data_IF_061855215643
#
_entry.id   IF_061855215643
#
_cell.length_a   1.000
_cell.length_b   1.000
_cell.length_c   1.000
_cell.angle_alpha   90.00
_cell.angle_beta   90.00
_cell.angle_gamma   90.00
#
_symmetry.space_group_name_H-M   'P 1'
#
loop_
_entity.id
_entity.type
_entity.pdbx_description
1 polymer ?
#
# COMPACT_ATOMS: atom_id res chain seq x y z
N UNK A 1 5.12 6.34 -2.46
CA UNK A 1 5.39 4.97 -1.66
C UNK A 1 7.22 4.83 -2.08
N UNK A 2 8.01 3.64 -2.10
CA UNK A 2 8.69 3.45 -2.91
C UNK A 2 8.83 3.00 -4.26
N UNK A 3 9.60 3.63 -5.13
CA UNK A 3 9.31 3.36 -6.45
C UNK A 3 10.27 2.03 -7.00
N UNK A 4 10.17 1.39 -6.21
CA UNK A 4 10.74 -0.21 -6.43
C UNK A 4 9.70 -1.05 -5.57
N UNK A 5 8.59 -0.47 -5.51
CA UNK A 5 7.51 -1.16 -4.62
C UNK A 5 6.94 -2.11 -5.91
N UNK A 6 6.73 -3.40 -5.52
CA UNK A 6 5.73 -3.98 -6.62
C UNK A 6 4.43 -4.84 -6.11
N UNK A 7 3.70 -5.61 -6.54
CA UNK A 7 2.75 -6.10 -6.09
C UNK A 7 2.12 -7.24 -6.88
N UNK A 8 1.40 -8.88 -6.79
CA UNK A 8 0.88 -9.60 -6.86
C UNK A 8 -0.53 -9.45 -6.79
N UNK A 9 -1.45 -10.15 -7.73
CA UNK A 9 -2.84 -9.80 -7.77
C UNK A 9 -3.05 -11.06 -7.66
N UNK A 10 -4.67 -11.64 -6.88
CA UNK A 10 -5.16 -13.35 -7.27
C UNK A 10 -5.53 -13.13 -8.53
N UNK A 11 -5.28 -14.40 -9.50
CA UNK A 11 -5.79 -14.73 -10.71
C UNK A 11 -7.29 -14.76 -10.75
N UNK A 12 -7.87 -15.08 -9.36
CA UNK A 12 -9.40 -14.38 -9.23
C UNK A 12 -9.72 -13.91 -8.07
N UNK A 13 -10.41 -12.56 -8.37
CA UNK A 13 -10.41 -11.63 -7.89
C UNK A 13 -11.88 -11.93 -7.02
N UNK A 14 -11.65 -11.11 -5.48
CA UNK A 14 -13.09 -11.44 -4.89
C UNK A 14 -13.91 -10.00 -5.39
N UNK A 15 -14.83 -10.15 -5.69
CA UNK A 15 -16.16 -9.03 -6.11
C UNK A 15 -15.87 -7.59 -4.95
N UNK A 16 -15.09 -7.37 -4.04
CA UNK A 16 -15.12 -6.94 -2.83
C UNK A 16 -14.34 -5.58 -3.42
N UNK A 17 -15.37 -4.44 -2.74
CA UNK A 17 -15.49 -2.72 -3.29
C UNK A 17 -13.71 -2.57 -2.72
N UNK A 18 -12.97 -3.02 -2.34
CA UNK A 18 -11.54 -2.70 -1.80
C UNK A 18 -10.65 -3.93 -2.10
N UNK A 19 -10.14 -3.25 -3.05
CA UNK A 19 -8.56 -4.72 -3.87
C UNK A 19 -7.98 -5.09 -2.59
N UNK A 20 -8.81 -6.77 -1.82
CA UNK A 20 -8.11 -7.11 -0.73
C UNK A 20 -7.12 -8.44 -1.14
N UNK A 21 -7.16 -8.72 -2.55
CA UNK A 21 -6.80 -9.62 -3.58
C UNK A 21 -5.45 -9.58 -3.91
N UNK A 22 -4.77 -7.98 -3.55
CA UNK A 22 -3.38 -7.76 -3.53
C UNK A 22 -2.38 -8.32 -3.00
N UNK A 23 -1.21 -8.98 -2.77
CA UNK A 23 0.28 -8.72 -1.90
C UNK A 23 1.04 -8.16 -2.55
N UNK A 24 1.43 -7.17 -1.49
CA UNK A 24 2.30 -5.96 -1.68
C UNK A 24 3.55 -6.76 -1.67
N UNK A 25 4.63 -6.51 -2.52
CA UNK A 25 5.92 -6.66 -1.69
C UNK A 25 7.00 -5.82 -1.69
N UNK A 26 7.46 -5.50 -0.78
CA UNK A 26 8.22 -4.93 -0.36
C UNK A 26 9.39 -4.71 -0.07
N UNK A 27 10.46 -4.11 -0.68
CA UNK A 27 11.86 -4.24 -0.75
C UNK A 27 12.35 -4.26 0.61
N UNK A 28 13.51 -5.10 0.67
CA UNK A 28 13.85 -6.25 2.26
C UNK A 28 14.65 -5.14 3.02
N UNK A 29 14.83 -3.90 2.69
CA UNK A 29 15.40 -2.63 3.46
C UNK A 29 14.11 -2.50 4.23
N UNK A 30 13.05 -2.40 3.84
CA UNK A 30 11.82 -2.21 4.58
C UNK A 30 11.03 -2.83 5.26
N UNK A 31 11.65 -4.80 5.76
CA UNK A 31 11.03 -5.05 6.60
C UNK A 31 10.62 -4.80 7.81
N UNK A 32 11.46 -3.89 8.22
CA UNK A 32 10.46 -3.63 9.69
C UNK A 32 9.03 -2.83 9.93
N UNK A 33 9.14 -2.32 8.96
CA UNK A 33 7.89 -0.82 8.75
C UNK A 33 6.89 -2.32 7.70
N UNK A 34 6.91 -3.38 7.18
CA UNK A 34 5.98 -4.17 6.48
C UNK A 34 4.32 -4.04 7.30
N UNK A 35 4.30 -3.87 8.72
CA UNK A 35 2.94 -3.57 9.60
C UNK A 35 2.47 -2.60 9.60
N UNK A 36 3.37 -1.30 8.99
CA UNK A 36 2.95 0.06 8.81
C UNK A 36 2.32 0.26 7.42
N UNK A 37 2.33 -0.54 6.54
CA UNK A 37 1.14 -0.51 5.16
C UNK A 37 -0.29 -0.21 5.36
N UNK A 38 -0.88 0.27 5.29
CA UNK A 38 -2.33 0.58 4.70
C UNK A 38 -2.84 1.04 3.78
N UNK A 39 -4.12 0.18 3.62
CA UNK A 39 -4.92 1.45 3.34
C UNK A 39 -6.17 1.78 3.60
N UNK A 40 -6.21 3.33 2.77
CA UNK A 40 -7.12 4.07 4.20
C UNK A 40 -7.89 4.83 2.74
N UNK A 41 -8.76 5.56 3.81
CA UNK A 41 -9.77 6.31 3.25
C UNK A 41 -9.58 8.12 3.46
N UNK A 42 -9.31 9.02 2.29
CA UNK A 42 -9.30 10.15 2.61
C UNK A 42 -10.61 10.72 2.98
N UNK A 43 -11.05 11.51 3.43
CA UNK A 43 -12.54 12.28 4.08
C UNK A 43 -11.87 13.75 3.33
N UNK A 44 -13.27 13.72 1.90
CA UNK A 44 -13.23 14.78 1.46
C UNK A 44 -14.41 16.08 1.96
N UNK A 45 -13.74 16.20 3.58
CA UNK A 45 -14.51 17.40 4.39
C UNK A 45 -13.77 18.70 4.49
N UNK A 46 -13.48 19.64 5.21
CA UNK A 46 -13.22 20.59 5.57
C UNK A 46 -11.59 20.51 6.19
N UNK A 47 -11.61 18.88 6.50
CA UNK A 47 -10.06 19.14 7.35
C UNK A 47 -10.21 17.66 6.40
N UNK A 48 -8.74 17.32 5.61
CA UNK A 48 -8.55 16.05 4.75
C UNK A 48 -7.90 15.26 5.76
N UNK A 49 -8.34 14.16 5.76
CA UNK A 49 -7.58 13.36 7.36
C UNK A 49 -7.68 12.13 6.73
N UNK A 50 -6.37 10.85 6.45
CA UNK A 50 -6.60 9.91 6.25
C UNK A 50 -7.40 8.82 7.44
N UNK A 51 -8.17 8.03 6.96
CA UNK A 51 -8.56 6.71 7.98
C UNK A 51 -7.87 5.90 6.93
N UNK A 52 -7.37 4.91 8.48
CA UNK A 52 -6.72 3.48 7.76
C UNK A 52 -8.32 2.54 8.01
N UNK A 53 -8.49 1.46 6.95
CA UNK A 53 -9.37 0.84 6.89
C UNK A 53 -9.02 -0.48 7.20
N UNK A 54 -8.03 -0.92 6.61
CA UNK A 54 -7.13 -2.65 6.72
C UNK A 54 -5.65 -2.08 6.65
N UNK A 55 -5.06 -3.42 7.15
CA UNK A 55 -3.94 -3.40 6.94
C UNK A 55 -3.85 -3.85 5.36
N UNK A 56 -2.70 -3.86 4.69
CA UNK A 56 -2.49 -4.20 3.53
C UNK A 56 -1.59 -5.63 3.87
N UNK A 57 -1.92 -6.98 3.13
CA UNK A 57 -0.92 -7.82 2.89
C UNK A 57 0.32 -7.69 2.54
N UNK A 58 1.37 -7.90 2.91
CA UNK A 58 2.92 -7.64 2.59
C UNK A 58 3.87 -8.98 2.45
N UNK A 59 4.57 -9.33 1.43
CA UNK A 59 5.45 -9.98 1.58
C UNK A 59 7.19 -9.26 1.31
N UNK A 60 8.64 -9.74 1.71
CA UNK A 60 9.34 -9.33 1.41
C UNK A 60 9.93 -10.29 -0.39
N UNK A 61 10.47 -8.80 -1.05
CA UNK A 61 10.98 -9.32 -2.25
C UNK A 61 12.28 -10.67 -2.17
N UNK A 62 12.91 -11.15 -1.13
CA UNK A 62 12.98 -12.55 -0.52
C UNK A 62 12.47 -13.42 -0.71
N UNK A 63 11.41 -13.41 -0.11
CA UNK A 63 10.46 -14.13 0.16
C UNK A 63 9.70 -14.73 -1.13
N UNK A 64 9.36 -16.59 -0.84
CA UNK A 64 9.16 -16.95 -2.00
C UNK A 64 7.56 -16.45 -2.77
N UNK A 65 7.23 -16.36 -3.84
CA UNK A 65 5.79 -16.09 -4.37
C UNK A 65 4.72 -16.61 -3.81
N UNK A 66 3.68 -16.86 -3.05
CA UNK A 66 2.39 -17.93 -3.17
C UNK A 66 2.07 -17.83 -4.59
N UNK A 67 1.52 -19.05 -3.89
CA UNK A 67 1.07 -19.93 -5.89
C UNK A 67 -0.42 -19.16 -5.92
N UNK A 68 -1.22 -19.22 -7.10
CA UNK A 68 -2.25 -18.36 -7.46
C UNK A 68 -1.94 -17.02 -7.25
N UNK A 69 -0.88 -16.30 -7.45
CA UNK A 69 -0.95 -15.50 -7.67
C UNK A 69 -0.20 -14.69 -9.19
N UNK A 70 -1.09 -13.56 -9.73
CA UNK A 70 0.04 -13.39 -11.22
C UNK A 70 0.96 -11.54 -10.87
N UNK A 71 1.85 -11.50 -11.37
CA UNK A 71 2.96 -10.97 -11.32
C UNK A 71 4.50 -10.57 -11.44
N UNK A 72 5.11 -10.25 -11.01
CA UNK A 72 4.76 -8.57 -10.25
C UNK A 72 4.68 -7.60 -10.86
N UNK A 73 3.66 -6.61 -10.73
CA UNK A 73 3.33 -5.59 -11.40
C UNK A 73 3.69 -4.27 -10.22
N UNK A 74 3.82 -3.74 -11.35
CA UNK A 74 4.87 -2.12 -10.13
C UNK A 74 3.63 -1.52 -9.99
N UNK A 75 3.77 -0.76 -8.79
CA UNK A 75 3.23 0.23 -7.89
C UNK A 75 3.06 1.72 -8.68
N UNK A 76 2.21 2.05 -9.07
CA UNK A 76 2.03 3.64 -9.48
C UNK A 76 1.91 4.74 -8.21
N UNK A 77 2.68 5.84 -8.00
CA UNK A 77 2.56 6.21 -6.76
C UNK A 77 1.21 6.64 -6.52
N UNK A 78 0.00 6.57 -7.25
CA UNK A 78 -1.39 7.29 -6.46
C UNK A 78 -2.18 6.27 -7.32
N UNK A 79 -2.50 4.98 -6.59
CA UNK A 79 -3.09 4.23 -6.56
C UNK A 79 -4.73 4.42 -6.11
N UNK A 80 -5.39 5.29 -6.49
CA UNK A 80 -6.58 5.86 -6.68
C UNK A 80 -7.89 5.15 -7.26
N UNK A 81 -8.25 4.54 -6.54
CA UNK A 81 -9.72 3.81 -7.17
C UNK A 81 -10.64 4.96 -6.46
N UNK A 82 -11.42 5.54 -7.46
CA UNK A 82 -12.37 6.54 -7.06
C UNK A 82 -13.75 5.86 -7.03
N UNK A 83 -14.69 5.48 -6.20
CA UNK A 83 -15.48 5.12 -6.03
C UNK A 83 -16.60 5.97 -5.42
N UNK A 84 -17.84 5.78 -6.78
CA UNK A 84 -18.62 6.97 -6.54
C UNK A 84 -19.93 6.43 -5.78
N UNK A 85 -19.61 6.94 -4.74
CA UNK A 85 -21.50 6.39 -3.92
C UNK A 85 -22.44 7.86 -4.36
N UNK A 86 -23.55 7.76 -4.48
CA UNK A 86 -24.72 8.76 -4.60
C UNK A 86 -24.35 10.06 -4.45
N UNK A 87 -23.46 10.53 -3.02
CA UNK A 87 -23.04 12.07 -3.17
C UNK A 87 -21.23 12.58 -2.86
N UNK A 88 -20.55 11.14 -3.12
CA UNK A 88 -19.38 11.44 -2.65
C UNK A 88 -18.13 10.38 -3.82
N UNK A 89 -17.26 11.22 -4.06
CA UNK A 89 -16.13 10.06 -4.53
C UNK A 89 -15.22 10.15 -3.12
N UNK A 90 -14.79 8.85 -2.91
CA UNK A 90 -14.27 8.45 -2.18
C UNK A 90 -12.97 8.19 -2.67
N UNK A 91 -12.02 8.73 -2.44
CA UNK A 91 -10.22 8.52 -2.62
C UNK A 91 -9.99 7.59 -1.96
N UNK A 92 -9.45 6.29 -2.20
CA UNK A 92 -8.58 5.54 -1.43
C UNK A 92 -7.14 5.36 -1.70
N UNK A 93 -6.27 4.84 -0.73
CA UNK A 93 -4.83 5.18 -0.73
C UNK A 93 -4.59 4.22 -0.62
N UNK A 94 -2.69 4.14 -0.58
CA UNK A 94 -2.20 3.20 0.05
C UNK A 94 -0.47 4.21 0.77
N UNK A 95 -0.83 3.87 2.09
CA UNK A 95 -0.13 4.61 2.93
C UNK A 95 0.89 3.98 4.39
N UNK A 96 2.00 4.54 4.42
CA UNK A 96 2.91 3.96 5.64
C UNK A 96 2.44 4.67 6.67
N UNK A 97 1.63 4.27 8.04
CA UNK A 97 0.82 5.05 8.80
C UNK A 97 1.62 4.57 10.40
N UNK A 98 2.71 5.76 11.58
CA UNK A 98 3.32 5.96 11.82
C UNK A 98 2.98 6.70 13.37
N UNK A 99 3.10 5.38 14.41
CA UNK A 99 2.44 5.62 15.81
C UNK A 99 3.31 7.46 16.02
N UNK A 100 4.56 6.57 15.99
CA UNK A 100 5.80 7.65 16.27
C UNK A 100 6.57 8.70 15.43
N UNK A 101 7.40 9.58 15.89
CA UNK A 101 8.10 10.20 14.67
C UNK A 101 9.05 9.72 14.08
N UNK A 102 9.81 8.94 15.48
CA UNK A 102 11.36 8.30 15.46
C UNK A 102 11.16 7.45 14.26
N UNK A 103 10.08 6.44 14.31
CA UNK A 103 9.78 5.49 12.91
C UNK A 103 9.91 5.57 12.07
N UNK A 104 9.14 6.54 11.45
CA UNK A 104 8.61 8.06 10.20
C UNK A 104 9.81 8.42 9.82
N UNK A 105 10.70 8.99 10.60
CA UNK A 105 12.32 9.26 10.22
C UNK A 105 12.99 8.38 9.70
N UNK A 106 13.01 7.19 10.48
CA UNK A 106 13.89 5.35 10.45
C UNK A 106 13.13 5.12 8.71
N UNK A 107 12.02 5.47 8.70
CA UNK A 107 11.32 4.61 7.11
C UNK A 107 11.85 5.24 6.31
N UNK A 108 11.77 6.95 6.72
CA UNK A 108 12.40 7.77 5.40
C UNK A 108 13.60 7.55 5.21
N UNK A 109 14.47 7.16 5.85
CA UNK A 109 15.86 7.41 5.69
C UNK A 109 16.23 6.09 5.07
N UNK A 110 15.20 5.24 4.56
CA UNK A 110 15.51 3.84 3.78
C UNK A 110 14.70 4.38 2.16
N UNK A 111 13.37 5.13 2.09
CA UNK A 111 12.95 5.25 0.77
C UNK A 111 13.66 5.95 -0.43
N UNK A 112 14.83 6.11 -0.23
CA UNK A 112 15.78 6.50 -0.90
C UNK A 112 16.15 5.57 -1.86
N UNK A 113 16.69 5.16 -3.13
CA UNK A 113 17.49 4.16 -3.17
C UNK A 113 18.47 4.98 -3.19
N UNK A 114 19.92 4.00 -2.65
CA UNK A 114 20.83 4.20 -3.05
C UNK A 114 21.27 4.66 -4.82
N UNK A 115 21.75 5.65 -4.75
CA UNK A 115 22.01 6.30 -6.45
C UNK A 115 23.42 5.44 -6.31
N UNK A 116 23.57 4.43 -7.16
CA UNK A 116 24.48 3.52 -7.80
C UNK A 116 25.23 4.50 -9.14
#
# INVERSE_FOLDING_TARGET
MPDDMRYLRNSTPDESFIEENMIFILPDRLKKFRKNLWHVRRNAGATHIYIPLFRVKTILEQDPIPPGYEGPFDVFPFYTHTSKRRSRALDYYLLFVFRHKETYVQCKSLLKPEKG
#
